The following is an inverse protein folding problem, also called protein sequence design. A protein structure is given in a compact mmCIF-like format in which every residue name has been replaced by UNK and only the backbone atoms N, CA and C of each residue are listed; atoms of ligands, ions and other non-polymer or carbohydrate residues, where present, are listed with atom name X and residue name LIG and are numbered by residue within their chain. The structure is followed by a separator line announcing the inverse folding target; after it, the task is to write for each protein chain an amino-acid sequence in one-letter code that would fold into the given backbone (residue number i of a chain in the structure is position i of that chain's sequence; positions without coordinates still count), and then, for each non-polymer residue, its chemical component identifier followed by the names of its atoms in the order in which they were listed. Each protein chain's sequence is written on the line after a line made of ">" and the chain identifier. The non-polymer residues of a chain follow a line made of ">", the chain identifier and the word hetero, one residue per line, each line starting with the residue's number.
data_IF_581694285255
#
_entry.id   IF_581694285255
#
_cell.length_a   1.000
_cell.length_b   1.000
_cell.length_c   1.000
_cell.angle_alpha   90.00
_cell.angle_beta   90.00
_cell.angle_gamma   90.00
#
_symmetry.space_group_name_H-M   'P 1'
#
loop_
_entity.id
_entity.type
_entity.pdbx_description
1 polymer ?
#
# COMPACT_ATOMS: atom_id res chain seq x y z
N UNK A 1 -1.72 15.10 58.61
CA UNK A 1 -1.60 15.37 57.26
C UNK A 1 -2.85 15.66 56.18
N UNK A 2 -2.32 16.94 55.84
CA UNK A 2 -3.14 18.34 55.85
C UNK A 2 -3.48 18.04 53.82
N UNK A 3 -4.69 18.47 54.07
CA UNK A 3 -5.89 18.01 53.19
C UNK A 3 -5.22 19.04 51.67
N UNK A 4 -3.97 19.67 52.02
CA UNK A 4 -3.56 20.26 50.69
C UNK A 4 -2.23 19.18 50.28
N UNK A 5 -1.84 18.23 50.85
CA UNK A 5 -0.76 17.07 50.72
C UNK A 5 -1.30 16.32 49.55
N UNK A 6 -2.28 15.91 49.66
CA UNK A 6 -2.62 15.64 48.99
C UNK A 6 -3.66 15.82 47.50
N UNK A 7 -3.44 16.97 47.27
CA UNK A 7 -3.84 18.10 46.10
C UNK A 7 -3.27 18.10 45.36
N UNK A 8 -1.68 18.41 46.09
CA UNK A 8 -0.17 18.55 45.80
C UNK A 8 0.49 17.13 45.29
N UNK A 9 -0.02 16.25 45.68
CA UNK A 9 0.71 14.82 44.71
C UNK A 9 -0.27 14.06 43.55
N UNK A 10 -1.86 14.59 43.87
CA UNK A 10 -2.25 14.04 42.74
C UNK A 10 -2.53 15.07 41.45
N UNK A 11 -1.80 16.67 41.82
CA UNK A 11 -1.80 17.02 40.61
C UNK A 11 -0.35 16.41 40.17
N UNK A 12 1.02 16.27 40.79
CA UNK A 12 2.15 15.77 40.38
C UNK A 12 1.59 14.63 40.03
N UNK A 13 1.12 13.60 40.17
CA UNK A 13 0.62 12.49 39.24
C UNK A 13 0.07 12.51 37.54
N UNK A 14 -0.84 13.52 38.15
CA UNK A 14 -1.55 13.59 36.78
C UNK A 14 -0.78 14.55 35.84
N UNK A 15 0.35 15.31 36.21
CA UNK A 15 1.04 16.18 35.45
C UNK A 15 2.23 14.84 35.20
N UNK A 16 2.52 13.88 35.85
CA UNK A 16 3.72 13.35 35.00
C UNK A 16 2.46 12.10 33.98
N UNK A 17 1.36 11.55 34.24
CA UNK A 17 0.56 11.13 32.96
C UNK A 17 0.68 11.96 31.59
N UNK A 18 0.08 12.88 31.98
CA UNK A 18 0.24 13.70 30.79
C UNK A 18 1.57 14.02 30.33
N UNK A 19 2.68 14.19 30.76
CA UNK A 19 3.87 14.20 30.09
C UNK A 19 3.94 12.93 29.68
N UNK A 20 3.98 11.74 29.76
CA UNK A 20 4.42 10.88 29.22
C UNK A 20 3.26 10.28 27.92
N UNK A 21 1.91 10.69 27.98
CA UNK A 21 1.38 10.71 26.97
C UNK A 21 1.61 11.52 25.48
N UNK A 22 1.95 12.90 25.94
CA UNK A 22 2.62 13.85 24.73
C UNK A 22 3.98 13.40 24.38
N UNK A 23 4.85 12.67 25.47
CA UNK A 23 6.28 12.27 24.55
C UNK A 23 5.92 10.85 23.75
N UNK A 24 4.43 9.82 24.14
CA UNK A 24 4.56 8.98 23.58
C UNK A 24 4.08 9.54 21.90
N UNK A 25 2.76 10.06 22.10
CA UNK A 25 2.06 10.87 20.89
C UNK A 25 2.85 11.50 19.89
N UNK A 26 4.57 12.34 20.31
CA UNK A 26 5.38 13.05 19.76
C UNK A 26 6.32 11.88 18.83
N UNK A 27 5.73 10.42 18.45
CA UNK A 27 6.94 9.05 18.28
C UNK A 27 6.01 8.81 17.16
N UNK A 28 4.35 9.38 17.28
CA UNK A 28 3.14 8.49 16.63
C UNK A 28 3.36 9.40 15.08
N UNK A 29 2.81 9.00 13.78
CA UNK A 29 2.76 9.22 12.50
C UNK A 29 1.39 9.82 12.26
N UNK A 30 1.02 10.42 13.43
CA UNK A 30 -0.50 10.89 13.63
C UNK A 30 -0.42 12.01 14.89
N UNK A 31 -2.06 11.92 15.40
CA UNK A 31 -2.12 13.04 16.48
C UNK A 31 -3.33 11.75 17.24
N UNK A 32 -3.44 12.06 18.80
CA UNK A 32 -4.66 11.81 19.62
C UNK A 32 -5.63 12.74 19.66
N UNK A 33 -6.67 12.17 20.16
CA UNK A 33 -7.74 13.54 19.82
C UNK A 33 -9.09 13.56 21.39
N UNK A 34 -9.46 13.93 21.68
CA UNK A 34 -10.90 13.93 22.10
C UNK A 34 -11.84 15.15 21.84
N UNK A 35 -12.70 15.17 21.39
CA UNK A 35 -13.93 15.80 21.08
C UNK A 35 -15.39 15.95 21.66
N UNK A 36 -15.77 17.06 21.70
CA UNK A 36 -17.12 16.56 21.47
C UNK A 36 -18.24 15.99 20.18
N UNK A 37 -19.29 15.30 20.85
CA UNK A 37 -19.92 14.68 20.03
C UNK A 37 -21.00 15.74 19.44
N UNK A 38 -20.65 16.79 18.29
CA UNK A 38 -21.17 17.88 17.75
C UNK A 38 -21.04 17.83 16.37
N UNK A 39 -21.66 18.53 15.36
CA UNK A 39 -21.80 18.22 14.36
C UNK A 39 -20.32 19.21 13.99
N UNK A 40 -19.71 19.49 14.41
CA UNK A 40 -18.25 20.48 14.34
C UNK A 40 -17.48 19.37 14.69
N UNK A 41 -17.55 18.54 15.81
CA UNK A 41 -16.19 17.81 16.21
C UNK A 41 -15.64 18.19 17.04
N UNK A 42 -16.03 19.48 17.76
CA UNK A 42 -15.26 20.15 18.55
C UNK A 42 -14.14 19.78 19.62
N UNK A 43 -12.66 20.09 19.28
CA UNK A 43 -11.62 19.26 19.85
C UNK A 43 -11.39 20.14 21.09
N UNK A 44 -11.35 19.32 22.48
CA UNK A 44 -11.53 18.97 23.54
C UNK A 44 -9.49 18.93 23.90
N UNK A 45 -9.08 18.78 22.98
CA UNK A 45 -7.59 18.02 23.61
C UNK A 45 -6.87 17.59 21.94
N UNK A 46 -5.90 17.66 21.85
CA UNK A 46 -5.20 16.95 20.58
C UNK A 46 -3.28 16.86 21.30
N UNK A 47 -3.07 15.63 20.84
CA UNK A 47 -1.04 15.12 21.31
C UNK A 47 -0.44 14.22 19.86
N UNK A 48 0.24 14.92 19.77
CA UNK A 48 0.99 14.21 18.71
C UNK A 48 1.48 15.19 17.36
N UNK A 49 1.55 14.44 16.16
CA UNK A 49 2.05 15.45 15.06
C UNK A 49 0.94 16.02 14.50
N UNK A 50 -0.02 16.75 15.51
CA UNK A 50 -1.16 17.67 14.52
C UNK A 50 -0.71 18.58 13.20
N UNK A 51 -0.20 18.78 13.67
CA UNK A 51 0.99 20.34 12.91
C UNK A 51 1.57 19.71 11.50
N UNK A 52 2.30 18.84 12.03
CA UNK A 52 2.69 17.94 10.71
C UNK A 52 1.95 17.27 9.97
N UNK A 53 0.65 17.11 10.50
CA UNK A 53 -0.37 16.12 9.57
C UNK A 53 -1.27 17.00 9.01
N UNK A 54 -1.62 17.87 9.36
CA UNK A 54 -3.08 19.29 9.55
C UNK A 54 -2.64 19.99 8.75
N UNK A 55 -1.11 20.96 9.02
CA UNK A 55 -1.03 21.95 8.99
C UNK A 55 -1.35 23.15 9.67
N UNK A 56 -2.12 22.64 10.61
CA UNK A 56 -2.50 23.59 11.58
C UNK A 56 -2.09 23.80 12.77
N UNK A 57 -1.58 24.61 13.42
CA UNK A 57 -1.35 24.62 15.04
C UNK A 57 -2.50 23.60 15.81
N UNK A 58 -2.50 23.10 16.93
CA UNK A 58 -3.56 22.19 17.89
C UNK A 58 -4.19 23.83 18.24
N UNK A 59 -3.97 24.57 18.52
CA UNK A 59 -4.51 25.87 19.46
C UNK A 59 -5.82 26.55 18.65
N UNK A 60 -5.43 25.97 16.88
CA UNK A 60 -6.45 26.69 16.17
C UNK A 60 -7.79 25.93 15.44
N UNK A 61 -7.21 24.44 16.00
CA UNK A 61 -8.29 23.17 16.08
C UNK A 61 -9.16 23.17 17.22
N UNK A 62 -8.86 23.36 18.58
CA UNK A 62 -9.39 23.46 19.81
C UNK A 62 -10.08 24.52 20.28
N UNK A 63 -11.63 23.83 20.50
CA UNK A 63 -12.60 24.98 20.51
C UNK A 63 -12.92 25.18 19.42
N UNK A 64 -12.58 24.96 18.50
CA UNK A 64 -12.64 25.59 16.88
C UNK A 64 -12.38 26.63 16.80
N UNK A 65 -11.32 27.15 17.74
CA UNK A 65 -10.96 28.59 17.67
C UNK A 65 -10.71 29.14 16.38
N UNK A 66 -10.38 28.33 15.71
CA UNK A 66 -10.33 28.84 14.23
C UNK A 66 -11.02 28.35 12.88
N UNK A 67 -10.53 26.73 12.86
CA UNK A 67 -11.35 25.97 12.12
C UNK A 67 -11.62 24.71 12.96
N UNK A 68 -13.18 24.25 12.29
CA UNK A 68 -13.46 22.96 12.97
C UNK A 68 -13.14 21.70 12.42
N UNK A 69 -12.43 20.57 13.02
CA UNK A 69 -11.78 19.25 12.26
C UNK A 69 -12.80 19.00 11.44
N UNK A 70 -14.01 19.14 11.53
CA UNK A 70 -14.95 18.85 10.53
C UNK A 70 -14.80 19.41 9.14
N UNK A 71 -14.53 21.03 9.26
CA UNK A 71 -13.93 21.33 7.45
C UNK A 71 -12.59 20.81 6.56
N UNK A 72 -11.54 20.21 7.52
CA UNK A 72 -10.65 19.16 7.58
C UNK A 72 -10.79 18.15 6.80
N UNK A 73 -11.80 17.42 6.89
CA UNK A 73 -12.31 16.38 6.37
C UNK A 73 -13.27 16.76 4.54
N UNK A 74 -12.27 15.86 3.81
CA UNK A 74 -13.03 15.71 2.45
C UNK A 74 -14.08 15.85 2.07
N UNK A 75 -14.82 16.58 1.59
CA UNK A 75 -16.29 16.79 1.22
C UNK A 75 -17.19 15.45 0.87
N UNK A 76 -16.54 14.59 -0.16
CA UNK A 76 -16.85 13.21 -0.56
C UNK A 76 -16.53 11.88 0.48
N UNK A 77 -15.82 12.39 1.59
CA UNK A 77 -15.52 11.48 2.72
C UNK A 77 -16.45 11.98 4.02
N UNK A 78 -16.66 13.42 4.21
CA UNK A 78 -17.59 13.32 4.96
C UNK A 78 -18.95 12.77 5.69
N UNK A 79 -19.71 11.82 4.47
CA UNK A 79 -20.95 11.42 4.97
C UNK A 79 -20.41 10.22 5.39
N UNK A 80 -19.36 9.45 4.98
CA UNK A 80 -18.35 8.16 5.51
C UNK A 80 -18.04 8.40 6.57
N UNK A 81 -17.51 9.31 7.23
CA UNK A 81 -16.92 9.14 8.83
C UNK A 81 -18.30 9.53 9.24
N UNK A 82 -19.18 10.31 9.19
CA UNK A 82 -20.52 10.71 10.14
C UNK A 82 -21.78 9.35 10.35
N UNK A 83 -21.74 8.14 9.47
CA UNK A 83 -21.92 7.28 9.59
C UNK A 83 -21.45 6.16 10.21
N UNK A 84 -19.96 6.17 10.11
CA UNK A 84 -19.47 5.13 10.84
C UNK A 84 -19.39 5.20 12.55
N UNK A 85 -18.72 6.88 12.80
CA UNK A 85 -19.19 7.09 14.15
C UNK A 85 -20.66 7.20 14.98
N UNK A 86 -21.45 7.58 13.84
CA UNK A 86 -23.06 7.39 14.60
C UNK A 86 -23.02 5.92 14.83
N UNK A 87 -22.68 5.27 13.66
CA UNK A 87 -22.83 3.33 14.20
C UNK A 87 -22.02 2.88 15.17
N UNK A 88 -21.20 3.44 15.39
CA UNK A 88 -20.22 2.85 16.43
C UNK A 88 -20.40 3.59 18.09
N UNK A 89 -20.85 4.93 17.50
CA UNK A 89 -21.82 5.50 18.99
C UNK A 89 -23.04 4.65 19.27
N UNK A 90 -23.96 4.28 18.59
CA UNK A 90 -25.02 3.55 19.03
C UNK A 90 -24.85 2.40 19.13
N UNK A 91 -23.54 1.64 18.59
CA UNK A 91 -23.64 0.27 18.60
C UNK A 91 -22.48 -0.17 19.97
N UNK A 92 -22.02 0.74 20.30
CA UNK A 92 -20.92 1.10 21.68
C UNK A 92 -19.79 0.12 20.88
N UNK A 93 -19.38 0.50 19.85
CA UNK A 93 -18.04 -0.51 19.12
C UNK A 93 -17.43 0.59 18.82
N UNK A 94 -15.81 0.78 18.90
CA UNK A 94 -15.06 1.03 17.93
C UNK A 94 -15.24 1.34 16.39
N UNK A 95 -14.93 2.23 15.93
CA UNK A 95 -14.67 2.53 14.59
C UNK A 95 -13.27 2.75 14.25
N UNK A 96 -13.06 2.25 12.63
CA UNK A 96 -12.03 1.90 12.16
C UNK A 96 -11.82 2.48 10.93
N UNK A 97 -11.80 3.82 10.54
CA UNK A 97 -12.09 4.39 8.96
C UNK A 97 -10.93 5.14 8.41
N UNK A 98 -10.77 4.92 7.10
CA UNK A 98 -9.53 6.06 6.34
C UNK A 98 -10.80 6.84 5.35
N UNK A 99 -9.82 8.35 5.26
CA UNK A 99 -10.76 8.78 5.19
C UNK A 99 -9.16 10.40 4.33
N UNK A 100 -10.02 10.90 3.50
CA UNK A 100 -9.24 12.34 3.26
C UNK A 100 -9.14 13.53 3.91
N UNK A 101 -8.16 14.26 4.33
CA UNK A 101 -8.11 15.46 4.58
C UNK A 101 -7.71 16.39 3.96
N UNK A 102 -7.80 18.00 3.81
CA UNK A 102 -7.26 18.62 3.63
C UNK A 102 -6.93 19.94 4.44
N UNK A 103 -5.46 19.53 4.35
CA UNK A 103 -4.49 20.36 5.17
C UNK A 103 -4.78 22.13 5.07
N UNK A 104 -3.53 22.48 5.31
CA UNK A 104 -3.33 24.13 5.73
C UNK A 104 -2.78 24.57 4.55
N UNK A 105 -2.55 23.63 3.77
CA UNK A 105 -1.54 24.12 2.42
C UNK A 105 -2.67 23.61 1.11
N UNK A 106 -3.88 23.03 1.53
CA UNK A 106 -4.48 22.70 0.41
C UNK A 106 -4.33 20.89 -0.23
N UNK A 107 -3.17 20.37 0.50
CA UNK A 107 -3.12 19.14 -0.17
C UNK A 107 -4.00 18.11 0.61
N UNK A 108 -4.32 17.31 -0.29
CA UNK A 108 -5.58 15.99 0.22
C UNK A 108 -4.23 15.06 1.13
N UNK A 109 -4.39 14.68 2.07
CA UNK A 109 -3.97 13.34 2.78
C UNK A 109 -4.76 12.44 2.81
N UNK A 110 -4.15 11.39 3.25
CA UNK A 110 -4.99 9.99 3.57
C UNK A 110 -4.89 10.11 5.07
N UNK A 111 -5.85 9.71 5.56
CA UNK A 111 -5.54 9.33 7.33
C UNK A 111 -6.23 7.76 7.52
N UNK A 112 -5.96 7.56 8.58
CA UNK A 112 -6.57 6.02 9.13
C UNK A 112 -7.07 6.61 10.19
N UNK A 113 -8.41 6.50 10.80
CA UNK A 113 -9.00 7.26 12.23
C UNK A 113 -9.02 6.17 12.96
N UNK A 114 -8.87 5.65 14.60
CA UNK A 114 -9.79 4.97 15.34
C UNK A 114 -10.00 5.46 16.30
N UNK A 115 -11.55 5.26 16.42
CA UNK A 115 -11.58 5.77 17.54
C UNK A 115 -13.49 5.32 18.47
N UNK A 116 -13.34 5.64 19.59
CA UNK A 116 -15.02 5.11 20.39
C UNK A 116 -15.61 6.70 21.17
N UNK A 117 -16.72 6.26 21.17
CA UNK A 117 -17.24 6.96 22.20
C UNK A 117 -17.25 6.29 23.66
N UNK A 118 -17.15 7.66 24.12
CA UNK A 118 -17.08 7.78 25.98
C UNK A 118 -18.28 8.28 26.41
N UNK A 119 -19.18 7.46 27.51
CA UNK A 119 -20.11 7.60 27.80
C UNK A 119 -20.50 8.20 29.43
N UNK A 120 -21.29 8.40 29.74
CA UNK A 120 -21.47 8.87 30.75
C UNK A 120 -22.55 7.69 31.88
N UNK A 121 -22.79 8.01 32.78
CA UNK A 121 -23.60 6.64 33.57
C UNK A 121 -24.80 6.51 33.39
N UNK A 122 -25.43 7.05 32.64
CA UNK A 122 -26.85 7.42 32.29
C UNK A 122 -26.85 6.50 30.50
N UNK A 123 -25.69 6.50 29.98
CA UNK A 123 -25.37 5.72 28.91
C UNK A 123 -25.85 7.11 27.43
N UNK A 124 -25.20 8.29 27.90
CA UNK A 124 -25.22 9.53 26.70
C UNK A 124 -23.57 9.56 26.46
N UNK A 125 -23.42 9.76 25.40
CA UNK A 125 -22.20 10.18 24.66
C UNK A 125 -21.43 11.48 25.56
N UNK A 126 -21.06 11.77 26.22
CA UNK A 126 -20.06 12.17 26.51
C UNK A 126 -18.94 12.98 25.85
N UNK A 127 -18.12 12.25 25.11
CA UNK A 127 -17.17 12.38 24.81
C UNK A 127 -16.72 11.48 23.16
N UNK A 128 -15.95 11.69 22.07
CA UNK A 128 -15.35 11.06 21.48
C UNK A 128 -14.08 11.53 21.37
N UNK A 129 -13.28 9.85 21.31
CA UNK A 129 -11.88 10.21 21.75
C UNK A 129 -11.00 8.74 20.64
N UNK A 130 -9.59 9.29 20.04
CA UNK A 130 -9.62 8.42 19.41
C UNK A 130 -7.78 8.90 18.94
N UNK A 131 -7.55 8.33 17.41
CA UNK A 131 -6.22 8.40 17.11
C UNK A 131 -6.51 8.80 15.67
N UNK A 132 -5.77 9.50 14.97
CA UNK A 132 -5.68 9.62 13.36
C UNK A 132 -3.90 9.66 12.78
N UNK A 133 -3.85 9.00 12.12
CA UNK A 133 -3.17 8.40 11.92
C UNK A 133 -2.22 8.40 9.96
N UNK A 134 -1.33 8.69 9.73
CA UNK A 134 -1.39 9.29 8.28
C UNK A 134 -1.23 8.08 7.56
N UNK A 135 -1.94 7.54 6.74
CA UNK A 135 -1.18 6.61 5.69
C UNK A 135 -1.01 6.46 4.24
N UNK A 136 -0.46 7.79 4.07
CA UNK A 136 -0.05 8.09 2.43
C UNK A 136 0.74 7.44 1.96
N UNK A 137 2.08 7.29 3.21
CA UNK A 137 3.25 6.52 2.61
C UNK A 137 2.58 4.41 2.32
N UNK A 138 1.79 4.02 3.29
CA UNK A 138 1.21 3.04 3.11
C UNK A 138 0.24 2.45 2.02
N UNK A 139 -0.55 3.43 1.73
CA UNK A 139 -1.10 3.51 0.35
C UNK A 139 -0.32 3.50 -0.89
N UNK A 140 0.59 4.39 -0.76
CA UNK A 140 1.64 4.49 -2.06
C UNK A 140 2.32 3.10 -2.20
N UNK A 141 2.86 2.40 -0.93
CA UNK A 141 3.49 1.45 -1.48
C UNK A 141 2.59 0.22 -1.54
N UNK A 142 1.25 0.51 -1.33
CA UNK A 142 0.56 -1.03 -1.61
C UNK A 142 -0.09 -0.42 -2.99
N UNK A 143 -0.12 0.65 -3.73
CA UNK A 143 -0.05 1.31 -5.34
C UNK A 143 1.26 0.70 -5.52
N UNK A 144 2.23 0.95 -5.32
CA UNK A 144 3.63 0.65 -5.83
C UNK A 144 3.58 -1.06 -5.99
N UNK A 145 3.35 -1.57 -4.97
CA UNK A 145 3.43 -3.13 -4.79
C UNK A 145 1.79 -3.40 -6.26
N UNK A 146 0.96 -3.17 -6.13
CA UNK A 146 -0.43 -3.06 -7.24
C UNK A 146 0.18 -3.55 -9.13
N UNK A 147 1.03 -2.02 -8.73
CA UNK A 147 1.39 -2.08 -9.85
C UNK A 147 2.69 -2.91 -10.55
N UNK A 148 3.73 -3.15 -9.53
CA UNK A 148 4.91 -4.13 -10.08
C UNK A 148 3.68 -5.94 -10.12
N UNK A 149 2.77 -6.15 -9.39
CA UNK A 149 1.85 -7.44 -10.39
C UNK A 149 1.92 -6.72 -11.13
N UNK A 150 0.74 -5.91 -11.61
CA UNK A 150 0.21 -5.88 -12.99
C UNK A 150 1.71 -6.04 -14.12
N UNK A 151 2.46 -5.26 -13.66
CA UNK A 151 3.75 -5.71 -14.49
C UNK A 151 4.26 -6.59 -15.14
N UNK A 152 4.10 -7.96 -13.87
CA UNK A 152 4.87 -8.65 -14.20
C UNK A 152 4.00 -9.95 -14.65
N UNK A 153 2.27 -9.53 -14.51
CA UNK A 153 1.47 -10.19 -14.90
C UNK A 153 1.46 -10.11 -16.75
N UNK A 154 1.46 -8.35 -17.17
CA UNK A 154 1.44 -8.39 -18.50
C UNK A 154 2.87 -8.94 -19.38
N UNK A 155 4.05 -8.79 -18.46
CA UNK A 155 5.69 -9.16 -19.10
C UNK A 155 5.23 -10.91 -18.84
N UNK A 156 4.59 -11.59 -18.00
CA UNK A 156 4.61 -13.20 -18.62
C UNK A 156 3.31 -13.43 -19.65
N UNK A 157 2.67 -12.72 -20.14
CA UNK A 157 1.35 -12.77 -21.34
C UNK A 157 2.56 -12.53 -22.09
N UNK A 158 3.29 -11.62 -22.29
CA UNK A 158 4.54 -11.14 -24.03
C UNK A 158 5.67 -12.90 -23.21
N UNK A 159 6.18 -12.70 -22.76
CA UNK A 159 6.93 -13.97 -22.80
C UNK A 159 6.27 -15.27 -23.53
N UNK A 160 4.85 -15.49 -22.96
CA UNK A 160 4.28 -16.48 -23.56
C UNK A 160 3.87 -16.45 -24.88
N UNK A 161 3.65 -15.35 -25.08
CA UNK A 161 3.50 -14.60 -26.68
C UNK A 161 4.66 -14.92 -27.52
N UNK A 162 5.81 -14.80 -26.91
CA UNK A 162 7.34 -14.63 -27.67
C UNK A 162 7.19 -16.28 -28.52
N UNK A 163 7.09 -17.10 -27.25
CA UNK A 163 7.12 -18.32 -27.03
C UNK A 163 6.72 -19.10 -28.61
N UNK A 164 5.63 -18.72 -28.37
CA UNK A 164 4.21 -19.19 -29.19
C UNK A 164 4.71 -18.85 -30.66
N UNK A 165 5.14 -17.91 -30.91
CA UNK A 165 5.70 -16.99 -31.75
C UNK A 165 6.87 -17.87 -32.51
N UNK A 166 7.98 -18.18 -31.51
CA UNK A 166 9.04 -19.12 -31.73
C UNK A 166 8.86 -20.58 -32.17
N UNK A 167 7.73 -20.94 -31.35
CA UNK A 167 7.16 -22.14 -32.09
C UNK A 167 6.93 -22.52 -33.55
N UNK A 168 6.26 -21.22 -33.92
CA UNK A 168 5.17 -20.70 -35.06
C UNK A 168 6.11 -20.87 -36.00
N UNK A 169 7.28 -19.98 -36.28
CA UNK A 169 8.45 -19.65 -36.81
C UNK A 169 9.23 -21.10 -37.45
N UNK A 170 9.49 -21.96 -36.41
CA UNK A 170 10.29 -23.05 -36.13
C UNK A 170 9.53 -24.20 -36.99
N UNK A 171 8.21 -24.24 -36.90
CA UNK A 171 7.12 -25.33 -38.13
C UNK A 171 6.89 -24.48 -39.21
N UNK A 172 7.01 -23.10 -39.47
CA UNK A 172 7.46 -22.12 -40.77
C UNK A 172 8.66 -22.38 -41.62
N UNK A 173 9.55 -22.30 -41.02
CA UNK A 173 11.17 -23.09 -41.32
C UNK A 173 11.53 -24.31 -41.78
N UNK A 174 10.67 -25.39 -41.43
CA UNK A 174 10.75 -26.50 -41.65
C UNK A 174 9.71 -26.88 -43.38
N UNK A 175 8.76 -25.99 -42.70
CA UNK A 175 7.61 -26.14 -44.01
C UNK A 175 8.55 -24.99 -45.53
N UNK A 176 9.27 -24.20 -45.53
CA UNK A 176 9.56 -23.52 -45.91
C UNK A 176 11.00 -24.34 -46.59
N UNK A 177 11.87 -25.09 -45.67
CA UNK A 177 12.79 -25.87 -46.27
C UNK A 177 11.96 -27.33 -46.77
N UNK A 178 10.97 -28.06 -47.02
CA UNK A 178 10.24 -28.53 -47.34
C UNK A 178 10.06 -28.47 -48.64
N UNK A 179 9.65 -26.88 -48.99
CA UNK A 179 8.90 -26.34 -50.16
C UNK A 179 10.29 -26.07 -51.32
N UNK A 180 11.65 -26.11 -50.27
CA UNK A 180 12.87 -25.53 -51.16
C UNK A 180 13.10 -26.51 -51.74
N UNK A 181 13.25 -28.41 -51.02
CA UNK A 181 13.67 -29.33 -51.35
C UNK A 181 12.79 -29.85 -52.94
N UNK A 182 11.89 -29.89 -52.45
CA UNK A 182 10.26 -30.08 -53.76
C UNK A 182 10.96 -29.33 -54.85
N UNK A 183 11.04 -27.28 -54.88
CA UNK A 183 11.06 -26.99 -55.68
C UNK A 183 12.40 -27.50 -56.42
N UNK A 184 13.37 -27.70 -55.75
CA UNK A 184 14.47 -28.26 -56.87
C UNK A 184 14.48 -29.68 -57.47
N UNK A 185 13.54 -30.68 -57.17
CA UNK A 185 13.49 -32.11 -57.66
C UNK A 185 12.33 -31.66 -58.65
N UNK A 186 11.83 -31.02 -58.70
CA UNK A 186 10.57 -30.45 -60.00
C UNK A 186 11.48 -29.66 -61.35
N UNK A 187 12.91 -29.04 -60.94
CA UNK A 187 13.81 -28.41 -61.76
C UNK A 187 13.42 -27.10 -62.33
N UNK A 188 13.22 -26.59 -63.37
CA UNK A 188 12.93 -25.53 -64.28
C UNK A 188 11.51 -25.37 -63.82
N UNK A 189 10.57 -26.10 -63.45
CA UNK A 189 8.68 -25.68 -63.29
C UNK A 189 9.25 -25.09 -61.65
N UNK A 190 9.78 -25.45 -60.99
CA UNK A 190 9.86 -25.18 -59.15
C UNK A 190 10.58 -23.61 -59.08
N UNK A 191 11.25 -23.47 -60.40
CA UNK A 191 12.11 -22.56 -59.58
C UNK A 191 11.80 -21.07 -58.64
N UNK A 192 10.44 -20.77 -59.32
CA UNK A 192 9.62 -19.90 -58.55
C UNK A 192 9.10 -19.77 -57.34
N UNK A 193 9.00 -20.95 -56.99
CA UNK A 193 8.53 -21.81 -55.78
C UNK A 193 9.83 -21.98 -55.16
N UNK A 194 10.83 -22.28 -55.25
CA UNK A 194 11.88 -21.87 -54.54
C UNK A 194 12.46 -20.77 -54.02
N UNK A 195 12.27 -19.87 -55.05
CA UNK A 195 12.86 -18.29 -54.62
C UNK A 195 11.72 -17.74 -53.04
N UNK A 196 10.00 -18.28 -52.90
CA UNK A 196 9.15 -18.04 -52.22
C UNK A 196 9.82 -18.74 -50.73
N UNK A 197 9.78 -19.86 -51.00
CA UNK A 197 10.56 -20.54 -50.33
C UNK A 197 11.25 -19.74 -49.30
N UNK A 198 12.53 -20.05 -49.87
CA UNK A 198 13.74 -19.35 -49.36
C UNK A 198 13.81 -17.92 -48.83
N UNK A 199 13.00 -17.10 -49.55
CA UNK A 199 12.38 -15.65 -48.59
C UNK A 199 11.29 -15.52 -47.53
N UNK A 200 10.31 -17.06 -47.49
CA UNK A 200 10.12 -17.02 -46.05
C UNK A 200 10.87 -18.02 -45.48
N UNK A 201 11.60 -18.49 -45.33
CA UNK A 201 12.86 -19.30 -44.45
C UNK A 201 13.61 -17.56 -43.61
N UNK A 202 13.82 -16.94 -44.93
CA UNK A 202 14.50 -15.93 -44.41
C UNK A 202 13.73 -14.92 -43.28
N UNK A 203 12.62 -14.51 -43.24
CA UNK A 203 11.69 -13.93 -43.21
C UNK A 203 11.49 -14.86 -41.77
N UNK A 204 11.37 -15.88 -41.57
CA UNK A 204 10.96 -16.69 -40.85
C UNK A 204 12.41 -16.39 -39.16
N UNK A 205 13.49 -17.00 -40.13
CA UNK A 205 14.95 -16.80 -39.19
C UNK A 205 14.72 -14.83 -38.50
N UNK A 206 14.85 -14.03 -39.76
CA UNK A 206 14.58 -12.93 -38.95
C UNK A 206 13.56 -12.24 -38.11
N UNK A 207 12.55 -13.13 -38.02
CA UNK A 207 11.37 -12.41 -37.01
C UNK A 207 11.54 -13.61 -35.91
N UNK A 208 12.45 -14.47 -35.87
CA UNK A 208 12.90 -15.42 -34.96
C UNK A 208 13.90 -14.72 -33.96
N UNK A 209 14.89 -13.97 -34.58
CA UNK A 209 15.63 -13.21 -33.73
C UNK A 209 15.28 -12.53 -33.02
N UNK A 210 14.13 -11.66 -33.11
CA UNK A 210 13.50 -10.56 -32.79
C UNK A 210 12.58 -11.23 -31.47
N UNK A 211 11.60 -12.58 -32.18
CA UNK A 211 10.76 -13.11 -30.83
C UNK A 211 11.64 -13.46 -29.74
N UNK A 212 13.00 -14.35 -30.39
CA UNK A 212 14.23 -14.89 -29.00
C UNK A 212 14.41 -13.25 -27.92
N UNK A 213 14.97 -12.19 -28.70
CA UNK A 213 15.80 -11.14 -28.42
C UNK A 213 14.07 -10.65 -26.83
N UNK A 214 12.61 -10.20 -27.41
CA UNK A 214 11.67 -10.51 -26.57
C UNK A 214 11.59 -11.47 -25.70
N UNK A 215 11.77 -12.38 -25.87
CA UNK A 215 11.69 -13.84 -24.72
C UNK A 215 13.02 -13.60 -23.84
N UNK A 216 13.82 -13.04 -24.20
CA UNK A 216 15.48 -12.54 -23.35
C UNK A 216 14.92 -11.04 -22.04
N UNK A 217 14.43 -10.58 -22.98
CA UNK A 217 14.07 -9.25 -22.24
C UNK A 217 12.98 -9.07 -21.17
N UNK A 218 12.18 -10.37 -21.63
CA UNK A 218 10.94 -10.51 -20.30
C UNK A 218 11.15 -11.71 -19.46
N UNK A 219 12.69 -12.34 -19.59
CA UNK A 219 13.12 -13.34 -18.82
C UNK A 219 13.96 -11.93 -17.61
N UNK A 220 14.35 -10.96 -18.41
CA UNK A 220 15.21 -10.24 -17.15
C UNK A 220 14.26 -9.16 -16.41
N UNK A 221 13.52 -8.73 -17.37
CA UNK A 221 12.12 -8.29 -16.17
C UNK A 221 11.92 -9.08 -14.86
N UNK A 222 11.61 -10.17 -15.77
CA UNK A 222 10.72 -11.29 -14.42
C UNK A 222 11.93 -11.30 -13.62
N UNK A 223 13.03 -11.62 -13.82
CA UNK A 223 14.48 -11.23 -12.43
C UNK A 223 14.39 -9.95 -11.83
N UNK A 224 14.21 -8.99 -12.48
CA UNK A 224 13.98 -7.35 -11.82
C UNK A 224 13.14 -7.48 -11.07
N UNK A 225 12.06 -8.14 -11.37
CA UNK A 225 10.78 -7.74 -10.56
C UNK A 225 10.82 -8.32 -9.20
N UNK A 226 11.47 -9.84 -9.55
CA UNK A 226 11.42 -10.38 -8.01
C UNK A 226 12.28 -10.25 -6.92
N UNK A 227 13.60 -9.79 -7.85
CA UNK A 227 14.06 -8.44 -6.37
C UNK A 227 13.48 -7.97 -5.70
N UNK A 228 13.14 -6.48 -6.99
CA UNK A 228 12.13 -5.90 -6.11
C UNK A 228 11.17 -6.15 -5.12
N UNK A 229 10.43 -7.25 -5.22
CA UNK A 229 9.50 -7.77 -4.31
C UNK A 229 10.34 -8.54 -2.90
N UNK A 230 11.62 -8.59 -3.14
CA UNK A 230 12.51 -9.07 -1.39
C UNK A 230 12.52 -10.76 -1.48
N UNK A 231 11.35 -11.44 -2.23
CA UNK A 231 11.77 -12.78 -2.26
C UNK A 231 12.94 -13.67 -2.53
N UNK A 232 14.12 -12.50 -2.59
CA UNK A 232 15.47 -12.91 -2.22
C UNK A 232 16.30 -12.89 -1.28
N UNK A 233 15.58 -12.15 -0.44
CA UNK A 233 16.54 -11.66 1.08
C UNK A 233 15.38 -12.11 2.35
N UNK A 234 14.76 -13.72 2.53
CA UNK A 234 14.48 -13.91 4.21
C UNK A 234 14.25 -15.14 3.99
N UNK A 235 15.63 -16.09 4.32
CA UNK A 235 15.79 -17.30 4.96
C UNK A 235 16.95 -17.17 5.54
N UNK A 236 17.54 -16.46 6.73
CA UNK A 236 18.32 -16.76 7.54
C UNK A 236 17.50 -18.00 8.60
N UNK A 237 17.94 -19.02 8.67
CA UNK A 237 17.98 -19.91 9.67
C UNK A 237 17.87 -19.32 11.04
N UNK A 238 17.02 -19.24 11.70
CA UNK A 238 16.59 -18.88 13.24
C UNK A 238 17.75 -19.80 13.86
N UNK A 239 18.48 -19.32 14.98
CA UNK A 239 19.77 -20.02 15.66
C UNK A 239 18.88 -21.90 16.05
N UNK A 240 19.93 -22.24 15.70
CA UNK A 240 19.50 -23.81 15.74
C UNK A 240 19.83 -23.55 17.50
N UNK A 241 18.07 -23.78 18.84
CA UNK A 241 18.70 -23.72 19.53
C UNK A 241 19.51 -25.33 19.83
N UNK A 242 20.85 -25.31 20.76
CA UNK A 242 21.67 -26.19 21.06
C UNK A 242 21.05 -27.30 21.59
N UNK A 243 20.48 -28.65 21.19
CA UNK A 243 20.23 -29.74 21.58
C UNK A 243 21.73 -30.46 22.23
N UNK A 244 22.23 -30.01 23.08
CA UNK A 244 23.84 -30.69 23.30
C UNK A 244 23.67 -30.46 24.86
N UNK A 245 23.02 -31.45 25.61
CA UNK A 245 23.60 -32.22 26.46
C UNK A 245 22.81 -33.44 26.70
N UNK A 246 23.89 -34.70 26.14
CA UNK A 246 23.49 -36.05 26.46
C UNK A 246 24.93 -35.81 27.51
N UNK A 247 24.41 -36.78 28.90
CA UNK A 247 25.30 -37.38 29.28
C UNK A 247 26.21 -37.08 29.69
N UNK A 248 27.11 -37.11 31.00
CA UNK A 248 27.70 -37.72 31.89
C UNK A 248 27.89 -38.06 33.19
N UNK A 249 27.85 -38.97 34.26
CA UNK A 249 27.73 -39.42 35.27
C UNK A 249 26.43 -39.28 36.14
#
# INVERSE_FOLDING_TARGET
>A
MSSAEARSQDSSGQNGKLEALESIAARMNGFMYRCKNDNKYTMLFMAGAVTGLTGYQPADLINNRRHSYMDLIHDEDSPQVDRAIEKGSREREAWNIDYRIRTAKREVRWVNERGGAVYDSNGEVLYLEGAVFDIGERLEEARRRKRMERVGEIGQQIGKASRNILKTLKKLRILSLNASVEAARIGETGRGFGVVADEVKKLADESGKAASSISELMDELESELRAARGDGEEQKPGPEEGSAQSKRR
#
